data_IF_330014080070
#
_entry.id   IF_330014080070
#
_cell.length_a   1.000
_cell.length_b   1.000
_cell.length_c   1.000
_cell.angle_alpha   90.00
_cell.angle_beta   90.00
_cell.angle_gamma   90.00
#
_symmetry.space_group_name_H-M   'P 1'
#
loop_
_entity.id
_entity.type
_entity.pdbx_description
1 polymer ?
#
# COMPACT_ATOMS: atom_id res chain seq x y z
N UNK A 1 -11.29 15.67 -1.12
CA UNK A 1 -10.65 15.18 -0.33
C UNK A 1 -9.08 14.94 -0.43
N UNK A 2 -8.44 15.27 0.35
CA UNK A 2 -6.85 15.35 -0.07
C UNK A 2 -6.31 14.09 0.22
N UNK A 3 -5.47 14.09 -0.99
CA UNK A 3 -4.75 12.88 -1.07
C UNK A 3 -3.55 12.44 -0.53
N UNK A 4 -2.91 13.58 0.52
CA UNK A 4 -2.27 13.39 1.51
C UNK A 4 -2.84 12.61 2.83
N UNK A 5 -3.76 13.37 2.55
CA UNK A 5 -4.34 12.76 3.99
C UNK A 5 -4.90 11.30 3.93
N UNK A 6 -5.28 10.94 2.92
CA UNK A 6 -5.59 9.42 2.69
C UNK A 6 -4.22 8.68 2.57
N UNK A 7 -2.94 9.04 2.16
CA UNK A 7 -1.48 8.56 2.83
C UNK A 7 -1.55 8.11 3.63
N UNK A 8 -1.37 8.94 4.54
CA UNK A 8 -1.22 8.94 5.69
C UNK A 8 -2.28 7.93 7.02
N UNK A 9 -3.06 7.92 6.05
CA UNK A 9 -4.31 6.84 7.16
C UNK A 9 -3.80 5.37 6.64
N UNK A 10 -3.41 5.53 5.20
CA UNK A 10 -3.02 3.97 4.88
C UNK A 10 -1.76 3.41 5.56
N UNK A 11 -0.63 4.68 5.56
CA UNK A 11 0.66 3.95 6.18
C UNK A 11 0.36 3.73 7.66
N UNK A 12 -0.35 4.44 8.32
CA UNK A 12 -0.45 4.59 9.48
C UNK A 12 -1.57 2.91 9.69
N UNK A 13 -2.55 2.26 8.56
CA UNK A 13 -3.03 1.20 8.62
C UNK A 13 -2.11 0.01 8.37
N UNK A 14 -1.35 -0.18 7.97
CA UNK A 14 -0.20 -0.58 7.05
C UNK A 14 1.00 -0.83 7.95
N UNK A 15 1.03 0.23 8.93
CA UNK A 15 1.73 0.36 10.08
C UNK A 15 1.26 -0.97 11.49
N UNK A 16 0.11 -0.38 11.35
CA UNK A 16 -1.19 -1.39 12.68
C UNK A 16 -0.39 -3.07 12.29
N UNK A 17 -1.27 -3.38 11.27
CA UNK A 17 -1.21 -4.46 10.90
C UNK A 17 0.27 -4.92 10.52
N UNK A 18 1.45 -4.55 10.21
CA UNK A 18 2.76 -4.83 10.27
C UNK A 18 2.97 -4.71 11.60
N UNK A 19 2.87 -4.42 12.40
CA UNK A 19 3.16 -4.64 14.12
C UNK A 19 2.29 -5.47 14.86
N UNK A 20 1.47 -6.27 14.08
CA UNK A 20 0.43 -7.59 14.38
C UNK A 20 -0.46 -6.75 15.97
N UNK A 21 -0.75 -5.57 15.54
CA UNK A 21 -1.89 -4.78 16.75
C UNK A 21 -3.38 -4.75 16.38
N UNK A 22 -3.14 -5.01 14.79
CA UNK A 22 -4.92 -5.35 14.00
C UNK A 22 -4.54 -6.01 13.24
N UNK A 23 -6.04 -7.20 12.84
CA UNK A 23 -5.77 -8.15 11.30
C UNK A 23 -6.36 -6.90 10.66
N UNK A 24 -6.03 -7.53 9.48
CA UNK A 24 -6.83 -6.64 7.88
C UNK A 24 -8.60 -7.46 8.35
N UNK A 25 -9.17 -8.18 9.05
CA UNK A 25 -10.47 -9.23 9.35
C UNK A 25 -10.72 -8.53 10.46
N UNK A 26 -10.04 -7.56 11.04
CA UNK A 26 -10.98 -6.66 11.71
C UNK A 26 -11.68 -5.36 11.33
N UNK A 27 -11.16 -4.97 10.00
CA UNK A 27 -11.45 -3.43 9.67
C UNK A 27 -13.09 -4.30 8.65
N UNK A 28 -13.75 -3.59 8.70
CA UNK A 28 -15.20 -3.39 8.08
C UNK A 28 -15.13 -3.69 6.35
N UNK A 29 -16.23 -3.96 5.68
CA UNK A 29 -15.69 -4.85 4.18
C UNK A 29 -15.18 -3.64 3.20
N UNK A 30 -15.71 -2.48 3.72
CA UNK A 30 -15.41 -1.17 2.72
C UNK A 30 -14.39 -0.74 3.04
N UNK A 31 -13.55 -0.71 3.86
CA UNK A 31 -12.38 -0.35 4.50
C UNK A 31 -11.52 -1.72 3.86
N UNK A 32 -11.70 -3.03 3.89
CA UNK A 32 -11.01 -4.08 3.33
C UNK A 32 -11.08 -3.98 1.82
N UNK A 33 -11.98 -3.77 0.99
CA UNK A 33 -12.10 -3.52 -0.16
C UNK A 33 -10.69 -1.89 -1.22
N UNK A 34 -10.98 -1.20 -0.36
CA UNK A 34 -10.03 -0.02 -0.30
C UNK A 34 -8.75 -0.34 -0.31
N UNK A 35 -8.56 -0.57 1.14
CA UNK A 35 -7.04 -1.21 0.92
C UNK A 35 -6.68 -2.38 0.12
N UNK A 36 -7.58 -3.53 -0.30
CA UNK A 36 -7.07 -4.38 -1.26
C UNK A 36 -6.93 -3.69 -2.52
N UNK A 37 -7.65 -2.78 -3.00
CA UNK A 37 -7.69 -1.82 -4.44
C UNK A 37 -6.50 -0.95 -4.43
N UNK A 38 -6.09 -0.52 -3.56
CA UNK A 38 -4.99 0.64 -3.62
C UNK A 38 -3.87 -0.35 -3.52
N UNK A 39 -3.52 -1.34 -2.62
CA UNK A 39 -2.57 -2.39 -2.53
C UNK A 39 -2.36 -2.75 -4.31
N UNK A 40 -3.51 -2.82 -4.77
CA UNK A 40 -3.19 -3.71 -5.89
C UNK A 40 -2.34 -2.46 -7.25
N UNK A 41 -2.68 -1.29 -6.58
CA UNK A 41 -2.34 0.03 -7.37
C UNK A 41 -0.93 0.37 -6.93
N UNK A 42 -0.76 0.21 -6.19
CA UNK A 42 0.73 0.03 -5.27
C UNK A 42 1.52 -1.12 -5.54
N UNK A 43 1.33 -2.35 -5.88
CA UNK A 43 1.71 -3.29 -6.39
C UNK A 43 2.36 -3.02 -7.66
N UNK A 44 1.09 -2.83 -8.68
CA UNK A 44 1.71 -2.03 -10.08
C UNK A 44 2.64 -1.20 -10.49
N UNK A 45 2.24 0.09 -9.60
CA UNK A 45 3.13 1.09 -9.78
C UNK A 45 4.93 1.00 -8.99
N UNK A 46 4.85 0.44 -7.96
CA UNK A 46 5.77 -0.22 -7.49
C UNK A 46 6.48 -1.37 -8.33
N UNK A 47 5.99 -2.18 -9.20
CA UNK A 47 6.63 -3.40 -10.36
C UNK A 47 7.21 -2.68 -11.55
N UNK A 48 6.07 -1.90 -11.81
CA UNK A 48 6.86 -0.40 -12.94
C UNK A 48 7.84 -0.04 -12.71
N UNK A 49 7.79 0.55 -11.02
CA UNK A 49 9.14 1.62 -10.71
C UNK A 49 10.68 0.88 -10.42
N UNK A 50 10.51 -0.50 -10.32
CA UNK A 50 11.40 -1.74 -10.08
C UNK A 50 11.47 -2.18 -11.26
N UNK A 51 11.05 -2.38 -12.41
CA UNK A 51 11.60 -2.68 -13.73
C UNK A 51 12.21 -1.47 -13.93
N UNK A 52 11.70 0.20 -14.21
CA UNK A 52 12.42 1.02 -14.09
C UNK A 52 14.11 1.41 -13.79
N UNK A 53 14.21 1.13 -12.67
CA UNK A 53 15.22 1.31 -11.47
C UNK A 53 16.27 0.43 -11.53
N UNK A 54 16.35 -0.90 -12.42
CA UNK A 54 16.84 -1.98 -12.16
C UNK A 54 18.04 -2.29 -13.74
N UNK A 55 17.86 -0.99 -14.45
CA UNK A 55 18.57 -0.79 -15.59
C UNK A 55 19.22 0.39 -15.70
N UNK A 56 20.15 0.83 -14.25
CA UNK A 56 21.00 2.08 -14.40
C UNK A 56 22.24 1.13 -13.71
N UNK A 57 22.55 -0.08 -13.57
CA UNK A 57 23.62 -0.86 -13.26
C UNK A 57 24.28 -2.34 -13.62
N UNK A 58 24.55 -2.11 -14.95
CA UNK A 58 25.16 -3.76 -15.46
C UNK A 58 25.80 -3.07 -16.54
N UNK A 59 27.23 -3.19 -16.63
CA UNK A 59 28.39 -2.88 -16.92
C UNK A 59 28.54 -3.24 -18.98
#
# INVERSE_FOLDING_TARGET
>A
MDADFVRVIEDVIDTLIKTQVIRLTDLPEAAQRKLNQRKGMRSRLHGALDLIGRDDGIL
#
